data_IF_956039310102
#
_entry.id   IF_956039310102
#
_cell.length_a   1.000
_cell.length_b   1.000
_cell.length_c   1.000
_cell.angle_alpha   90.00
_cell.angle_beta   90.00
_cell.angle_gamma   90.00
#
_symmetry.space_group_name_H-M   'P 1'
#
loop_
_entity.id
_entity.type
_entity.pdbx_description
1 polymer ?
#
# COMPACT_ATOMS: atom_id res chain seq x y z
N UNK A 1 11.50 49.47 8.20
CA UNK A 1 10.55 48.44 8.02
C UNK A 1 10.80 47.24 7.54
N UNK A 2 11.94 47.06 7.30
CA UNK A 2 13.13 46.25 6.19
C UNK A 2 13.17 44.85 7.59
N UNK A 3 13.46 45.67 8.40
CA UNK A 3 13.42 44.28 10.08
C UNK A 3 12.45 43.30 10.20
N UNK A 4 11.05 44.25 10.31
CA UNK A 4 9.97 43.49 10.11
C UNK A 4 9.52 42.82 9.31
N UNK A 5 9.65 43.57 8.35
CA UNK A 5 9.45 42.23 6.76
C UNK A 5 10.14 41.35 7.20
N UNK A 6 11.90 41.19 7.34
CA UNK A 6 12.47 39.91 7.52
C UNK A 6 11.87 39.60 8.85
N UNK A 7 11.96 39.72 9.78
CA UNK A 7 10.93 38.73 10.78
C UNK A 7 9.72 38.25 11.11
N UNK A 8 9.02 38.65 10.01
CA UNK A 8 7.64 38.23 9.87
C UNK A 8 8.35 37.06 8.51
N UNK A 9 9.06 36.92 7.31
CA UNK A 9 9.43 35.90 6.46
C UNK A 9 9.80 35.00 6.97
N UNK A 10 10.96 34.77 8.39
CA UNK A 10 11.36 33.97 9.42
C UNK A 10 10.30 33.27 10.23
N UNK A 11 9.28 33.86 10.78
CA UNK A 11 8.55 33.40 11.55
C UNK A 11 7.43 32.79 10.29
N UNK A 12 7.12 33.10 9.45
CA UNK A 12 6.61 32.21 8.46
C UNK A 12 7.27 31.14 8.14
N UNK A 13 8.45 31.15 7.37
CA UNK A 13 9.84 29.98 7.12
C UNK A 13 9.65 28.79 8.44
N UNK A 14 9.36 29.50 9.76
CA UNK A 14 9.62 28.33 10.55
C UNK A 14 8.50 27.70 10.89
N UNK A 15 7.33 28.31 10.67
CA UNK A 15 5.61 27.95 11.13
C UNK A 15 5.68 27.13 9.95
N UNK A 16 5.79 27.29 8.90
CA UNK A 16 5.80 26.23 7.48
C UNK A 16 6.57 24.88 7.76
N UNK A 17 7.91 25.20 8.12
CA UNK A 17 8.52 24.04 8.31
C UNK A 17 7.94 22.87 9.55
N UNK A 18 7.49 24.03 10.63
CA UNK A 18 6.79 23.25 11.73
C UNK A 18 5.87 22.43 11.30
N UNK A 19 4.81 23.07 10.73
CA UNK A 19 4.32 22.18 9.78
C UNK A 19 4.45 20.62 9.08
N UNK A 20 5.18 21.18 8.20
CA UNK A 20 5.97 20.12 7.34
C UNK A 20 6.27 18.83 8.43
N UNK A 21 6.61 18.99 9.45
CA UNK A 21 7.61 18.38 10.42
C UNK A 21 6.30 17.45 10.77
N UNK A 22 5.28 18.37 11.51
CA UNK A 22 4.72 17.45 11.79
C UNK A 22 3.29 17.05 10.92
N UNK A 23 3.36 16.96 10.05
CA UNK A 23 2.29 16.55 8.68
C UNK A 23 3.58 15.23 8.45
N UNK A 24 4.52 15.13 8.29
CA UNK A 24 5.25 13.96 8.16
C UNK A 24 5.68 12.75 9.30
N UNK A 25 5.02 13.09 10.35
CA UNK A 25 5.16 12.15 11.61
C UNK A 25 3.62 12.25 12.31
N UNK A 26 2.73 13.18 11.55
CA UNK A 26 1.27 12.39 11.73
C UNK A 26 0.88 11.44 11.02
N UNK A 27 0.54 10.39 12.29
CA UNK A 27 0.21 8.93 12.00
C UNK A 27 -1.18 9.04 11.40
N UNK A 28 -2.00 8.81 10.55
CA UNK A 28 -3.04 9.26 9.74
C UNK A 28 -3.78 7.31 9.70
N UNK A 29 -4.97 6.93 10.34
CA UNK A 29 -5.07 5.54 9.71
C UNK A 29 -6.35 5.94 8.87
N UNK A 30 -6.45 5.58 7.31
CA UNK A 30 -8.08 5.77 6.90
C UNK A 30 -8.71 4.41 6.64
N UNK A 31 -9.96 4.71 6.57
CA UNK A 31 -10.43 3.03 6.82
C UNK A 31 -11.58 4.07 5.70
N UNK A 32 -11.73 2.66 4.59
CA UNK A 32 -12.30 2.62 3.57
C UNK A 32 -12.97 1.27 3.21
N UNK A 33 -13.95 1.19 2.57
CA UNK A 33 -15.02 -0.06 1.99
C UNK A 33 -14.56 0.54 0.65
N UNK A 34 -14.38 -0.97 0.10
CA UNK A 34 -13.52 -1.56 -1.35
C UNK A 34 -14.36 -2.35 -1.94
N UNK A 35 -15.53 -2.06 -2.75
CA UNK A 35 -16.47 -3.34 -3.33
C UNK A 35 -15.82 -3.81 -4.39
N UNK A 36 -15.65 -5.00 -4.49
CA UNK A 36 -14.74 -5.67 -5.20
C UNK A 36 -15.81 -7.04 -6.28
N UNK A 37 -15.91 -6.72 -7.47
CA UNK A 37 -17.73 -7.15 -7.72
C UNK A 37 -17.36 -8.92 -7.90
N UNK A 38 -16.01 -9.80 -8.32
CA UNK A 38 -15.70 -10.88 -8.33
C UNK A 38 -14.98 -11.34 -6.49
N UNK A 39 -15.67 -10.78 -5.48
CA UNK A 39 -14.86 -11.15 -4.20
C UNK A 39 -16.12 -12.13 -3.59
N UNK A 40 -15.57 -13.20 -3.30
CA UNK A 40 -16.34 -14.28 -2.46
C UNK A 40 -16.91 -13.80 -1.22
N UNK A 41 -17.85 -14.65 -1.06
CA UNK A 41 -18.97 -14.21 0.43
C UNK A 41 -18.58 -14.21 0.96
N UNK A 42 -17.45 -15.86 1.06
CA UNK A 42 -16.33 -15.56 2.67
C UNK A 42 -15.58 -14.74 3.02
N UNK A 43 -15.14 -13.89 1.82
CA UNK A 43 -14.24 -12.32 2.16
C UNK A 43 -15.02 -11.34 2.38
N UNK A 44 -16.64 -11.31 2.36
CA UNK A 44 -17.46 -10.04 2.74
C UNK A 44 -16.79 -9.92 4.18
N UNK A 45 -16.52 -8.25 4.01
CA UNK A 45 -15.94 -7.74 5.43
C UNK A 45 -14.75 -7.41 5.75
N UNK A 46 -14.01 -8.84 4.93
CA UNK A 46 -12.48 -9.00 5.37
C UNK A 46 -11.49 -7.86 5.29
N UNK A 47 -10.55 -7.86 6.47
CA UNK A 47 -10.06 -6.30 6.34
C UNK A 47 -8.31 -6.22 6.09
N UNK A 48 -8.16 -5.44 5.19
CA UNK A 48 -6.39 -5.54 5.24
C UNK A 48 -5.88 -4.04 5.76
N UNK A 49 -4.87 -4.27 6.53
CA UNK A 49 -4.10 -3.02 6.64
C UNK A 49 -3.41 -2.64 5.75
N UNK A 50 -3.16 -1.88 4.57
CA UNK A 50 -2.34 -1.44 3.91
C UNK A 50 -1.49 -0.81 4.63
N UNK A 51 0.23 -1.16 4.38
CA UNK A 51 0.94 0.02 4.57
C UNK A 51 2.48 0.13 3.55
N UNK A 52 2.97 1.25 3.54
CA UNK A 52 3.88 1.35 2.86
C UNK A 52 5.35 2.76 2.95
N UNK A 53 6.22 2.27 1.93
CA UNK A 53 7.36 3.11 2.30
C UNK A 53 7.44 3.83 3.71
N UNK A 54 7.50 2.99 4.65
CA UNK A 54 7.94 2.72 5.88
C UNK A 54 9.23 3.44 6.52
N UNK A 55 10.73 3.14 5.63
CA UNK A 55 11.41 4.02 5.64
C UNK A 55 11.82 3.82 6.96
N UNK A 56 12.58 5.13 7.53
CA UNK A 56 13.03 5.37 9.37
C UNK A 56 11.90 5.30 9.77
N UNK A 57 10.82 4.96 9.95
CA UNK A 57 9.77 5.35 10.97
C UNK A 57 9.73 4.10 11.49
N UNK A 58 8.94 3.86 12.88
CA UNK A 58 8.42 2.83 13.49
C UNK A 58 7.11 2.67 13.53
N UNK A 59 6.46 1.75 12.97
CA UNK A 59 5.09 1.75 13.44
C UNK A 59 4.73 1.32 14.60
N UNK A 60 5.17 1.68 15.99
CA UNK A 60 4.53 1.05 17.12
C UNK A 60 3.31 2.81 17.14
N UNK A 61 3.16 3.58 16.68
CA UNK A 61 2.27 4.68 16.84
C UNK A 61 1.02 3.95 16.42
N UNK A 62 1.10 3.59 15.04
CA UNK A 62 0.06 2.91 14.31
C UNK A 62 -0.41 1.63 14.79
N UNK A 63 0.60 0.39 15.36
CA UNK A 63 0.03 -0.58 16.00
C UNK A 63 -0.80 -0.55 17.09
N UNK A 64 -0.33 0.82 17.93
CA UNK A 64 -1.20 1.38 19.07
C UNK A 64 -2.72 1.50 18.94
N UNK A 65 -2.57 2.34 17.72
CA UNK A 65 -4.01 3.14 17.10
C UNK A 65 -5.11 1.20 16.62
N UNK A 66 -4.69 0.69 16.20
CA UNK A 66 -5.06 -0.94 15.89
C UNK A 66 -5.76 -1.57 16.95
N UNK A 67 -4.76 -1.80 18.11
CA UNK A 67 -5.08 -2.24 19.05
C UNK A 67 -6.32 -1.68 19.78
N UNK A 68 -6.12 -0.50 19.84
CA UNK A 68 -7.89 0.09 19.55
C UNK A 68 -9.30 -0.62 19.07
N UNK A 69 -9.11 -0.99 17.63
CA UNK A 69 -9.81 -1.08 17.16
C UNK A 69 -10.48 -2.59 17.07
N UNK A 70 -12.04 -2.31 17.36
CA UNK A 70 -12.61 -3.54 17.41
C UNK A 70 -12.64 -4.33 15.57
N UNK A 71 -12.52 -6.03 16.19
CA UNK A 71 -11.95 -7.00 14.95
C UNK A 71 -10.85 -6.84 13.99
N UNK A 72 -9.66 -5.92 14.76
CA UNK A 72 -8.28 -5.81 14.33
C UNK A 72 -8.45 -5.53 12.06
N UNK A 73 -7.63 -6.16 12.32
CA UNK A 73 -7.22 -6.48 10.65
C UNK A 73 -7.06 -7.99 10.52
N UNK A 74 -7.81 -8.78 9.29
CA UNK A 74 -7.20 -10.03 8.83
C UNK A 74 -6.01 -9.97 8.50
N UNK A 75 -5.63 -9.40 7.31
CA UNK A 75 -4.13 -9.28 6.98
C UNK A 75 -3.57 -7.96 6.83
N UNK A 76 -2.11 -8.02 6.94
CA UNK A 76 -1.40 -6.79 6.55
C UNK A 76 -0.62 -7.16 5.42
N UNK A 77 -0.92 -5.76 4.70
CA UNK A 77 0.01 -5.39 3.26
C UNK A 77 1.37 -4.46 3.36
N UNK A 78 2.32 -5.42 2.99
CA UNK A 78 3.09 -3.91 2.92
C UNK A 78 3.95 -3.37 1.88
N UNK A 79 3.76 -2.50 1.10
CA UNK A 79 3.50 -1.88 0.04
C UNK A 79 5.17 -2.10 -0.79
N UNK A 80 5.88 -2.05 0.08
CA UNK A 80 7.14 -1.83 -0.11
C UNK A 80 7.68 -1.39 0.52
N UNK A 81 9.23 -0.57 0.81
CA UNK A 81 9.93 0.76 1.24
C UNK A 81 10.12 0.29 2.66
N UNK A 82 10.08 -0.90 3.21
CA UNK A 82 10.07 -1.23 4.90
C UNK A 82 11.10 -0.75 5.43
N UNK A 83 12.62 -0.71 4.64
CA UNK A 83 14.09 -0.69 5.11
C UNK A 83 13.99 0.92 4.21
N UNK A 84 15.54 1.58 4.54
CA UNK A 84 15.96 2.28 3.59
C UNK A 84 17.59 2.06 3.96
N UNK A 85 18.89 2.38 2.96
CA UNK A 85 20.15 2.80 3.62
C UNK A 85 19.96 3.46 4.95
N UNK A 86 20.69 2.68 6.28
CA UNK A 86 21.33 3.16 7.74
C UNK A 86 20.64 3.06 8.07
N UNK A 87 19.26 1.91 8.30
CA UNK A 87 18.39 1.66 9.39
C UNK A 87 18.81 0.71 9.52
N UNK A 88 18.81 0.90 11.04
CA UNK A 88 19.43 -0.76 11.59
C UNK A 88 18.48 -2.16 11.41
N UNK A 89 18.80 -3.12 11.44
CA UNK A 89 18.06 -4.20 11.47
C UNK A 89 17.36 -4.99 12.32
N UNK A 90 17.31 -4.45 13.51
CA UNK A 90 16.77 -4.12 14.87
C UNK A 90 15.30 -3.15 14.95
N UNK A 91 15.39 -2.31 14.00
CA UNK A 91 14.36 -1.35 13.95
C UNK A 91 13.23 -2.09 12.57
N UNK A 92 14.04 -2.36 12.16
CA UNK A 92 13.15 -3.13 10.51
C UNK A 92 12.43 -4.39 11.52
N UNK A 93 13.31 -5.19 12.22
CA UNK A 93 13.07 -6.07 12.77
C UNK A 93 11.56 -6.05 14.37
N UNK A 94 11.56 -4.41 14.69
CA UNK A 94 10.49 -4.56 15.28
C UNK A 94 9.30 -4.13 15.02
N UNK A 95 9.40 -3.02 13.57
CA UNK A 95 8.34 -2.90 13.00
C UNK A 95 7.76 -4.11 12.33
N UNK A 96 8.24 -4.80 11.54
CA UNK A 96 8.04 -6.20 11.55
C UNK A 96 7.09 -7.03 12.68
N UNK A 97 7.91 -7.37 13.98
CA UNK A 97 7.12 -7.86 15.21
C UNK A 97 5.82 -7.05 15.42
N UNK A 98 5.67 -5.74 15.42
CA UNK A 98 4.93 -4.65 15.86
C UNK A 98 3.45 -5.10 14.94
N UNK A 99 3.93 -5.44 13.36
CA UNK A 99 2.29 -5.45 12.52
C UNK A 99 2.62 -7.14 12.47
N UNK A 100 3.16 -7.83 12.70
CA UNK A 100 2.63 -9.68 13.15
C UNK A 100 1.80 -9.80 13.57
N UNK A 101 1.92 -9.03 15.30
CA UNK A 101 0.85 -8.61 16.18
C UNK A 101 -0.22 -8.66 15.65
N UNK A 102 -0.65 -7.69 14.63
CA UNK A 102 -1.87 -7.32 14.18
C UNK A 102 -2.64 -8.63 13.41
N UNK A 103 -2.01 -8.68 12.69
CA UNK A 103 -2.37 -9.80 11.42
C UNK A 103 -1.23 -10.44 10.91
N UNK A 104 -1.10 -11.46 9.94
CA UNK A 104 -0.35 -12.31 9.07
C UNK A 104 0.28 -11.45 7.86
N UNK A 105 1.51 -10.96 7.92
CA UNK A 105 1.98 -9.73 7.23
C UNK A 105 2.51 -10.34 5.68
N UNK A 106 1.84 -9.92 4.79
CA UNK A 106 2.50 -10.24 3.33
C UNK A 106 3.26 -8.67 2.54
N UNK A 107 4.41 -8.93 2.20
CA UNK A 107 5.57 -7.79 1.81
C UNK A 107 5.61 -7.93 0.37
N UNK A 108 5.87 -6.99 -0.82
CA UNK A 108 6.74 -6.67 -1.88
C UNK A 108 8.33 -5.73 -1.73
N UNK A 109 9.09 -6.14 -1.82
CA UNK A 109 9.79 -5.10 -1.66
C UNK A 109 9.29 -3.84 -2.68
N UNK A 110 10.37 -3.05 -2.08
CA UNK A 110 10.33 -1.67 -3.20
C UNK A 110 11.66 -1.05 -3.52
N UNK A 111 12.18 -0.52 -3.82
CA UNK A 111 13.46 0.00 -4.32
C UNK A 111 14.52 0.22 -3.47
N UNK A 112 13.89 0.75 -2.30
CA UNK A 112 15.13 1.18 -0.83
C UNK A 112 14.92 -0.02 -0.34
N UNK A 113 14.47 -1.12 -0.07
CA UNK A 113 14.60 -2.22 0.30
C UNK A 113 16.01 -3.17 -0.55
N UNK A 114 16.29 -2.77 -1.55
CA UNK A 114 17.37 -3.37 -2.39
C UNK A 114 18.61 -1.82 -2.28
N UNK A 115 18.21 -1.09 -1.18
CA UNK A 115 19.41 -0.34 -1.18
C UNK A 115 21.08 -0.52 -0.25
N UNK A 116 20.67 -1.85 0.39
CA UNK A 116 21.97 -2.69 1.07
C UNK A 116 21.75 -3.86 0.56
N UNK A 117 21.85 -5.17 2.01
CA UNK A 117 21.56 -6.56 1.19
C UNK A 117 20.23 -6.87 1.46
N UNK A 118 19.44 -6.95 0.61
CA UNK A 118 17.85 -7.19 -0.38
C UNK A 118 18.22 -8.39 0.71
N UNK A 119 19.13 -9.82 0.11
CA UNK A 119 19.06 -11.52 0.81
C UNK A 119 18.74 -11.04 2.62
N UNK A 120 19.62 -10.23 2.76
CA UNK A 120 19.72 -10.57 4.51
C UNK A 120 18.45 -10.10 4.87
N UNK A 121 17.60 -8.70 4.08
CA UNK A 121 16.47 -8.45 4.62
C UNK A 121 15.42 -9.71 4.35
N UNK A 122 15.64 -10.37 3.55
CA UNK A 122 14.40 -11.59 2.79
C UNK A 122 14.93 -12.74 4.18
N UNK A 123 16.11 -12.76 4.50
CA UNK A 123 15.96 -13.84 5.79
C UNK A 123 15.54 -13.15 6.65
N UNK A 124 15.67 -11.77 7.42
CA UNK A 124 15.23 -11.05 8.69
C UNK A 124 13.58 -11.42 8.36
N UNK A 125 13.00 -10.71 7.35
CA UNK A 125 11.64 -11.33 7.15
C UNK A 125 11.19 -12.56 7.07
N UNK A 126 11.94 -13.86 6.46
CA UNK A 126 11.19 -14.91 6.87
C UNK A 126 11.56 -15.77 8.21
N UNK A 127 12.44 -14.90 8.98
CA UNK A 127 12.87 -15.63 10.72
C UNK A 127 11.43 -14.66 11.31
N UNK A 128 10.97 -13.73 11.20
CA UNK A 128 9.78 -13.37 11.37
C UNK A 128 8.38 -13.49 10.53
N UNK A 129 8.58 -14.70 10.23
CA UNK A 129 7.16 -15.55 8.71
C UNK A 129 6.25 -14.59 8.54
N UNK A 130 7.38 -13.36 7.97
CA UNK A 130 6.16 -12.48 6.88
C UNK A 130 7.09 -13.18 5.22
N UNK A 131 5.60 -13.09 4.60
CA UNK A 131 5.52 -13.80 2.92
C UNK A 131 5.70 -12.73 2.43
N UNK A 132 7.25 -12.67 2.16
CA UNK A 132 7.62 -11.69 1.24
C UNK A 132 7.20 -12.90 -0.30
N UNK A 133 6.46 -11.66 -1.21
CA UNK A 133 6.22 -12.27 -3.01
C UNK A 133 7.10 -10.82 -3.54
N UNK A 134 8.25 -12.14 -4.27
CA UNK A 134 9.12 -11.46 -5.28
C UNK A 134 8.36 -12.18 -6.35
N UNK A 135 7.15 -11.78 -7.17
CA UNK A 135 6.70 -12.28 -8.56
C UNK A 135 5.84 -13.51 -8.25
N UNK A 136 5.45 -13.77 -6.94
CA UNK A 136 4.89 -14.93 -6.23
C UNK A 136 3.43 -14.29 -5.86
N UNK A 137 2.78 -15.79 -5.66
CA UNK A 137 1.31 -15.69 -5.10
C UNK A 137 0.93 -16.53 -3.43
N UNK A 138 -0.04 -15.71 -2.78
CA UNK A 138 -0.51 -16.85 -1.77
C UNK A 138 -2.09 -16.95 -2.02
N UNK A 139 -2.59 -18.05 -2.05
CA UNK A 139 -4.24 -18.02 -1.97
C UNK A 139 -4.07 -18.12 -0.72
N UNK A 140 -5.84 -17.24 -0.27
CA UNK A 140 -6.42 -17.68 0.86
C UNK A 140 -7.42 -17.90 0.47
N UNK A 141 -7.81 -18.99 1.35
CA UNK A 141 -8.98 -19.98 1.59
C UNK A 141 -9.97 -19.85 3.33
N UNK A 142 -11.23 -19.41 2.62
CA UNK A 142 -11.85 -19.26 3.77
C UNK A 142 -13.86 -19.72 3.40
N UNK A 143 -13.52 -20.44 4.67
CA UNK A 143 -15.41 -21.52 3.69
C UNK A 143 -15.03 -22.14 2.48
N UNK A 144 -14.16 -22.40 2.26
CA UNK A 144 -14.10 -23.36 0.46
C UNK A 144 -14.00 -22.30 -0.21
N UNK A 145 -14.17 -21.06 0.02
CA UNK A 145 -13.50 -20.07 -1.19
C UNK A 145 -12.34 -19.41 -1.14
N UNK A 146 -11.78 -18.99 -2.48
CA UNK A 146 -10.49 -18.54 -2.37
C UNK A 146 -10.58 -17.02 -3.06
N UNK A 147 -9.68 -16.24 -2.61
CA UNK A 147 -9.12 -15.39 -3.23
C UNK A 147 -7.48 -15.23 -3.17
N UNK A 148 -6.86 -14.53 -4.72
CA UNK A 148 -5.14 -14.26 -4.46
C UNK A 148 -4.72 -13.36 -3.91
N UNK A 149 -3.77 -13.36 -2.70
CA UNK A 149 -2.64 -11.88 -3.10
C UNK A 149 -1.71 -12.28 -3.55
N UNK A 150 -1.32 -11.60 -4.84
CA UNK A 150 0.01 -11.76 -5.63
C UNK A 150 0.93 -10.11 -5.05
N UNK A 151 2.03 -10.63 -5.32
CA UNK A 151 2.87 -9.28 -5.47
C UNK A 151 4.41 -9.47 -6.17
N UNK A 152 4.38 -7.87 -7.11
CA UNK A 152 5.17 -7.75 -7.77
C UNK A 152 7.08 -7.48 -7.20
N UNK A 153 7.88 -7.88 -7.64
CA UNK A 153 9.07 -7.71 -6.87
C UNK A 153 9.24 -6.21 -7.83
N UNK A 154 10.78 -5.41 -7.56
CA UNK A 154 10.30 -4.15 -7.55
C UNK A 154 10.87 -3.86 -9.53
N UNK A 155 9.97 -2.75 -9.50
CA UNK A 155 10.35 -2.59 -10.94
C UNK A 155 11.60 -1.26 -11.27
N UNK A 156 11.81 -0.98 -10.16
CA UNK A 156 13.18 0.37 -10.15
C UNK A 156 14.30 -0.62 -10.72
N UNK A 157 14.01 -1.64 -9.67
CA UNK A 157 15.29 -2.44 -9.82
C UNK A 157 15.34 -3.75 -11.19
N UNK A 158 14.10 -3.32 -12.19
CA UNK A 158 14.28 -4.40 -13.04
C UNK A 158 13.83 -5.69 -13.04
N UNK A 159 13.52 -6.32 -11.94
CA UNK A 159 12.71 -7.75 -11.57
C UNK A 159 11.37 -7.87 -11.48
N UNK A 160 10.43 -6.90 -11.98
CA UNK A 160 9.11 -7.52 -11.81
C UNK A 160 8.94 -8.34 -13.15
N UNK A 161 7.78 -9.04 -12.65
CA UNK A 161 7.16 -9.96 -13.41
C UNK A 161 5.91 -10.25 -13.26
N UNK A 162 4.98 -9.40 -13.78
CA UNK A 162 3.59 -9.56 -13.41
C UNK A 162 2.89 -10.82 -13.86
N UNK A 163 3.60 -11.21 -14.63
CA UNK A 163 2.85 -12.68 -15.37
C UNK A 163 2.85 -13.96 -14.64
N UNK A 164 4.63 -13.90 -13.56
CA UNK A 164 4.62 -14.78 -12.82
C UNK A 164 4.06 -14.39 -11.29
N UNK A 165 4.19 -13.64 -10.87
CA UNK A 165 3.45 -13.24 -10.00
C UNK A 165 1.47 -13.11 -9.88
N UNK A 166 0.83 -13.37 -11.07
CA UNK A 166 -0.43 -13.34 -11.12
C UNK A 166 -0.62 -15.14 -11.10
N UNK A 167 0.51 -15.83 -12.03
CA UNK A 167 0.62 -17.12 -12.20
C UNK A 167 0.66 -18.14 -10.89
N UNK A 168 1.62 -17.75 -10.83
CA UNK A 168 2.39 -17.76 -9.29
C UNK A 168 1.29 -18.72 -7.84
N UNK A 169 1.97 -18.74 -6.97
CA UNK A 169 1.57 -19.74 -6.10
C UNK A 169 1.42 -21.48 -5.96
N UNK A 170 0.99 -22.43 -4.80
CA UNK A 170 0.56 -23.33 -4.91
C UNK A 170 -0.69 -23.90 -5.89
N UNK A 171 -0.74 -24.92 -6.43
CA UNK A 171 -2.33 -25.53 -7.03
C UNK A 171 -2.85 -25.59 -6.02
N UNK A 172 -4.32 -24.90 -6.40
CA UNK A 172 -5.36 -24.99 -5.21
C UNK A 172 -6.22 -24.57 -5.68
N UNK A 173 -7.35 -23.97 -5.20
CA UNK A 173 -8.70 -23.39 -5.66
C UNK A 173 -8.29 -22.58 -7.03
N UNK A 174 -9.03 -22.34 -7.30
CA UNK A 174 -9.17 -21.35 -8.07
C UNK A 174 -9.57 -20.09 -7.54
N UNK A 175 -9.29 -18.37 -7.76
CA UNK A 175 -8.88 -18.07 -6.55
C UNK A 175 -10.25 -17.28 -7.54
N UNK A 176 -11.36 -16.59 -7.11
CA UNK A 176 -12.33 -15.62 -8.11
C UNK A 176 -12.18 -14.28 -7.91
N UNK A 177 -11.47 -13.48 -7.09
CA UNK A 177 -10.51 -12.24 -6.54
C UNK A 177 -8.88 -12.17 -6.44
N UNK A 178 -8.60 -11.26 -7.24
CA UNK A 178 -6.85 -10.92 -6.92
C UNK A 178 -6.92 -9.91 -6.87
N UNK A 179 -5.66 -9.88 -5.95
CA UNK A 179 -5.68 -8.09 -5.25
C UNK A 179 -3.87 -8.64 -5.39
N UNK A 180 -3.60 -7.48 -6.48
CA UNK A 180 -1.82 -7.26 -6.97
C UNK A 180 -1.12 -6.06 -5.69
N UNK A 181 -0.39 -6.38 -5.24
CA UNK A 181 0.86 -6.10 -4.45
C UNK A 181 2.03 -5.42 -5.18
N UNK A 182 2.09 -4.17 -5.92
CA UNK A 182 3.10 -3.89 -6.47
C UNK A 182 3.69 -2.60 -5.65
N UNK A 183 5.39 -1.98 -5.86
CA UNK A 183 5.41 -1.00 -4.89
C UNK A 183 5.68 0.30 -5.88
N UNK A 184 5.93 0.03 -7.06
CA UNK A 184 5.68 1.52 -8.26
C UNK A 184 4.66 1.52 -8.83
N UNK A 185 3.68 2.28 -8.76
CA UNK A 185 2.52 2.14 -9.65
C UNK A 185 2.43 2.22 -11.05
N UNK A 186 4.13 2.41 -11.64
CA UNK A 186 3.96 2.33 -12.95
C UNK A 186 3.76 1.17 -13.62
N UNK A 187 3.68 0.05 -12.52
CA UNK A 187 3.71 -1.71 -12.96
C UNK A 187 2.54 -1.61 -13.77
N UNK A 188 1.95 -0.85 -13.70
CA UNK A 188 0.47 -0.75 -15.29
C UNK A 188 1.17 -0.86 -16.46
N UNK A 189 2.04 0.28 -16.41
CA UNK A 189 2.49 0.03 -18.34
C UNK A 189 3.01 -1.06 -18.49
N UNK A 190 3.34 -1.79 -17.56
CA UNK A 190 3.67 -3.17 -17.82
C UNK A 190 2.55 -4.11 -18.29
N UNK A 191 1.61 -3.77 -17.67
CA UNK A 191 0.39 -4.87 -17.61
C UNK A 191 -0.07 -5.26 -19.07
N UNK A 192 -0.47 -6.13 -19.58
CA UNK A 192 -1.12 -6.90 -20.53
C UNK A 192 -2.35 -6.34 -20.16
N UNK A 193 -3.74 -6.73 -21.20
CA UNK A 193 -4.55 -6.42 -20.62
C UNK A 193 -5.54 -8.09 -20.33
N UNK A 194 -4.47 -9.48 -20.53
CA UNK A 194 -4.88 -9.95 -19.98
C UNK A 194 -4.66 -10.13 -18.37
N UNK A 195 -3.51 -9.31 -17.67
CA UNK A 195 -3.12 -9.37 -16.53
C UNK A 195 -4.29 -8.63 -15.88
N UNK A 196 -4.57 -7.31 -16.74
CA UNK A 196 -5.92 -6.66 -16.33
C UNK A 196 -7.36 -7.43 -15.63
N UNK A 197 -7.10 -8.08 -16.66
CA UNK A 197 -8.63 -9.33 -16.64
C UNK A 197 -8.39 -9.75 -15.36
N UNK A 198 -7.55 -10.82 -14.91
CA UNK A 198 -6.98 -11.47 -13.65
C UNK A 198 -6.72 -10.70 -12.39
N UNK A 199 -6.70 -9.47 -12.45
CA UNK A 199 -6.35 -8.62 -11.35
C UNK A 199 -8.06 -7.79 -10.55
N UNK A 200 -7.89 -7.84 -9.90
CA UNK A 200 -9.57 -6.61 -9.15
C UNK A 200 -9.20 -5.41 -8.46
N UNK A 201 -8.09 -5.67 -6.98
CA UNK A 201 -7.27 -4.50 -7.09
C UNK A 201 -5.84 -4.71 -7.05
N UNK A 202 -5.50 -3.37 -7.37
CA UNK A 202 -3.66 -3.01 -7.30
C UNK A 202 -3.67 -2.18 -6.35
N UNK A 203 -2.36 -2.61 -5.68
CA UNK A 203 -2.39 -1.62 -4.25
C UNK A 203 -0.66 -1.04 -4.35
N UNK A 204 -0.37 0.11 -4.32
CA UNK A 204 0.91 0.46 -4.21
C UNK A 204 1.45 1.48 -4.09
N UNK A 205 2.51 2.23 -3.67
CA UNK A 205 3.37 3.16 -2.78
C UNK A 205 3.93 3.86 -3.67
N UNK A 206 5.26 3.89 -3.70
CA UNK A 206 6.20 4.63 -4.10
C UNK A 206 6.28 6.11 -4.23
N UNK A 207 5.47 6.87 -4.22
CA UNK A 207 5.32 8.20 -5.02
C UNK A 207 5.46 9.20 -3.87
N UNK A 208 5.22 8.71 -2.40
CA UNK A 208 4.89 9.25 -1.84
C UNK A 208 4.00 10.20 -1.42
N UNK A 209 2.73 10.64 -2.55
CA UNK A 209 2.25 11.34 -2.81
C UNK A 209 2.43 12.51 -3.42
N UNK A 210 3.87 12.62 -3.66
CA UNK A 210 4.39 13.66 -4.30
C UNK A 210 5.31 14.25 -3.15
N UNK A 211 5.15 13.78 -1.91
CA UNK A 211 5.48 14.24 -0.06
C UNK A 211 5.59 15.91 -0.17
N UNK A 212 6.04 17.09 -0.86
CA UNK A 212 5.90 18.04 -0.82
C UNK A 212 5.15 18.59 -2.10
N UNK A 213 4.16 18.74 -1.88
CA UNK A 213 3.34 19.78 -3.11
C UNK A 213 2.86 21.13 -2.28
N UNK A 214 3.52 21.68 -3.43
CA UNK A 214 3.34 23.73 -3.45
C UNK A 214 2.24 23.79 -3.99
N UNK A 215 0.99 24.70 -3.36
CA UNK A 215 -0.40 25.15 -3.62
C UNK A 215 -0.01 26.05 -5.45
N UNK A 216 -0.70 25.28 -6.39
CA UNK A 216 -1.07 25.96 -7.14
C UNK A 216 0.33 25.63 -8.51
N UNK A 217 1.61 25.00 -7.67
CA UNK A 217 2.50 24.24 -8.70
C UNK A 217 2.18 22.77 -8.73
N UNK A 218 2.18 22.17 -8.04
CA UNK A 218 1.97 20.93 -7.61
C UNK A 218 3.34 19.81 -7.40
N UNK A 219 3.16 18.97 -7.29
CA UNK A 219 4.41 18.01 -6.65
C UNK A 219 5.87 18.64 -7.00
N UNK A 220 6.67 18.54 -6.22
CA UNK A 220 8.31 18.85 -6.46
C UNK A 220 8.44 17.87 -7.29
N UNK A 221 8.31 16.47 -6.85
CA UNK A 221 9.07 15.13 -7.33
C UNK A 221 7.98 14.96 -8.54
N UNK A 222 8.21 15.11 -9.95
CA UNK A 222 7.24 14.55 -10.82
C UNK A 222 7.21 14.03 -11.46
N UNK A 223 7.95 12.62 -11.34
CA UNK A 223 8.21 11.53 -11.76
C UNK A 223 6.59 10.54 -12.39
N UNK A 224 5.87 10.57 -11.54
CA UNK A 224 4.63 9.68 -11.40
C UNK A 224 3.45 10.61 -11.58
N UNK A 225 3.09 11.80 -12.02
CA UNK A 225 2.29 12.89 -11.49
C UNK A 225 0.76 12.00 -12.18
N UNK A 226 0.86 11.08 -12.87
CA UNK A 226 -0.42 10.48 -12.86
C UNK A 226 -0.82 9.39 -12.08
N UNK A 227 -0.32 8.66 -11.63
CA UNK A 227 -0.28 7.86 -10.66
C UNK A 227 0.47 8.28 -9.02
N UNK A 228 0.35 10.09 -8.59
CA UNK A 228 0.48 9.96 -7.74
C UNK A 228 0.04 9.64 -6.68
N UNK A 229 -1.21 9.66 -5.93
CA UNK A 229 -2.10 9.46 -4.98
C UNK A 229 -3.41 8.99 -5.02
N UNK A 230 -4.16 8.16 -4.14
CA UNK A 230 -5.35 7.53 -4.12
C UNK A 230 -5.88 7.02 -5.07
N UNK A 231 -7.38 6.63 -5.21
CA UNK A 231 -8.26 5.74 -6.18
C UNK A 231 -7.55 6.65 -7.91
N UNK A 232 -7.26 5.75 -8.47
CA UNK A 232 -6.69 5.71 -9.80
C UNK A 232 -7.18 4.68 -11.10
N UNK A 233 -8.14 5.47 -12.12
CA UNK A 233 -8.49 4.26 -13.11
C UNK A 233 -7.29 4.00 -13.78
N UNK A 234 -7.64 3.01 -14.14
CA UNK A 234 -6.14 1.95 -15.42
C UNK A 234 -6.97 2.61 -17.20
N UNK A 235 -5.84 2.82 -17.65
CA UNK A 235 -5.92 2.96 -18.98
C UNK A 235 -6.81 1.87 -19.71
N UNK A 236 -8.02 2.72 -20.44
CA UNK A 236 -8.86 1.95 -21.09
C UNK A 236 -8.76 0.98 -22.27
N UNK A 237 -7.15 1.12 -22.54
CA UNK A 237 -6.84 -0.24 -23.65
C UNK A 237 -6.80 -1.02 -22.75
N UNK A 238 -6.05 -0.92 -21.88
CA UNK A 238 -5.57 -2.12 -20.51
C UNK A 238 -6.83 -2.65 -19.96
N UNK A 239 -7.99 -1.86 -20.15
CA UNK A 239 -9.24 -2.64 -19.15
C UNK A 239 -10.09 -2.89 -20.69
N UNK A 240 -10.34 -3.12 -21.56
CA UNK A 240 -11.34 -3.73 -22.81
C UNK A 240 -11.66 -5.28 -22.73
N UNK A 241 -12.82 -5.25 -22.56
CA UNK A 241 -13.05 -6.79 -22.35
C UNK A 241 -13.31 -7.03 -20.66
N UNK A 242 -13.05 -6.54 -20.06
CA UNK A 242 -13.24 -6.81 -18.65
C UNK A 242 -14.49 -6.63 -18.00
N UNK A 243 -14.90 -7.47 -17.42
CA UNK A 243 -16.02 -7.67 -16.64
C UNK A 243 -15.87 -7.29 -14.91
N UNK A 244 -15.53 -5.81 -14.90
CA UNK A 244 -15.10 -5.25 -13.98
C UNK A 244 -13.59 -4.91 -13.83
N UNK A 245 -13.45 -3.44 -13.87
CA UNK A 245 -12.24 -3.13 -14.06
C UNK A 245 -11.06 -2.85 -13.08
N UNK A 246 -10.08 -3.52 -13.02
CA UNK A 246 -9.06 -3.67 -11.49
C UNK A 246 -9.08 -2.11 -10.94
N UNK A 247 -9.23 -1.84 -9.54
CA UNK A 247 -9.42 -0.85 -9.18
C UNK A 247 -7.72 -0.34 -8.25
N UNK A 248 -6.98 0.86 -9.14
CA UNK A 248 -5.66 0.97 -8.41
C UNK A 248 -5.64 2.08 -7.16
N UNK A 249 -5.54 1.46 -6.11
CA UNK A 249 -5.19 2.56 -4.96
C UNK A 249 -3.20 3.07 -4.55
N UNK A 250 -3.16 4.12 -4.80
CA UNK A 250 -1.70 4.57 -4.12
C UNK A 250 -1.65 5.28 -3.21
N UNK A 251 -0.69 4.88 -2.51
CA UNK A 251 -0.91 5.60 -0.83
C UNK A 251 0.20 6.63 -1.21
N UNK A 252 0.07 7.37 0.01
CA UNK A 252 0.85 8.71 -0.01
C UNK A 252 2.33 7.57 0.96
N UNK A 253 1.95 6.49 1.43
CA UNK A 253 2.92 6.28 2.38
C UNK A 253 2.89 6.98 3.72
N UNK A 254 3.51 5.95 4.32
CA UNK A 254 4.08 5.99 6.06
C UNK A 254 5.05 6.93 6.52
N UNK A 255 6.12 6.86 6.01
CA UNK A 255 7.40 7.07 5.99
C UNK A 255 7.48 8.96 5.36
N UNK A 256 9.03 8.76 5.17
CA UNK A 256 9.38 9.84 4.19
C UNK A 256 10.41 9.81 3.83
N UNK A 257 10.88 10.05 2.50
CA UNK A 257 12.22 9.94 1.75
C UNK A 257 12.99 10.93 1.51
N UNK A 258 14.19 10.68 2.01
CA UNK A 258 15.13 11.84 2.17
C UNK A 258 14.72 12.69 3.41
N UNK A 259 14.27 14.16 3.17
CA UNK A 259 13.90 14.77 3.96
C UNK A 259 12.58 14.22 5.01
N UNK A 260 12.54 14.55 6.63
CA UNK A 260 11.34 14.36 7.17
C UNK A 260 10.42 15.38 7.27
N UNK A 261 9.67 15.57 6.25
CA UNK A 261 8.99 16.78 5.54
C UNK A 261 8.21 16.68 4.64
N UNK A 262 6.85 17.16 4.71
CA UNK A 262 5.65 16.56 4.33
C UNK A 262 4.69 17.96 4.26
N UNK A 263 4.45 18.80 2.64
CA UNK A 263 3.24 19.62 2.90
C UNK A 263 2.26 18.86 1.67
N UNK A 264 0.94 18.87 2.08
CA UNK A 264 -0.37 18.63 1.43
C UNK A 264 -0.42 17.04 1.02
N UNK A 265 0.61 16.11 1.15
CA UNK A 265 1.06 14.95 0.61
C UNK A 265 1.24 14.28 2.26
N UNK A 266 0.00 13.86 3.14
CA UNK A 266 -0.13 13.39 4.36
C UNK A 266 0.56 12.13 4.40
N UNK A 267 1.48 11.76 5.67
CA UNK A 267 1.74 10.42 5.87
C UNK A 267 0.53 9.76 6.78
N UNK A 268 0.47 8.26 5.37
CA UNK A 268 -1.01 7.31 6.26
C UNK A 268 -0.91 5.85 5.71
N UNK A 269 -1.44 5.03 6.46
CA UNK A 269 -1.91 3.73 6.51
C UNK A 269 -3.26 3.60 5.80
N UNK A 270 -3.82 2.69 5.54
CA UNK A 270 -5.52 2.81 4.65
C UNK A 270 -5.75 0.90 5.99
N UNK A 271 -6.67 1.15 6.36
CA UNK A 271 -7.48 -0.19 6.50
C UNK A 271 -8.74 -0.46 5.47
N UNK A 272 -8.66 -1.04 4.75
CA UNK A 272 -9.23 -1.33 3.60
C UNK A 272 -10.54 -2.99 4.34
N UNK A 273 -11.84 -2.72 4.43
CA UNK A 273 -12.54 -3.61 4.48
C UNK A 273 -13.00 -3.79 3.12
N UNK A 274 -13.00 -5.20 2.33
CA UNK A 274 -13.95 -5.34 1.28
C UNK A 274 -15.27 -5.52 1.79
N UNK A 275 -15.92 -5.67 0.43
CA UNK A 275 -17.27 -6.09 0.44
C UNK A 275 -17.42 -6.35 -0.55
N UNK A 276 -17.92 -7.53 -1.06
CA UNK A 276 -18.76 -8.45 -2.39
C UNK A 276 -19.91 -7.82 -2.66
N UNK A 277 -20.15 -7.64 -4.21
CA UNK A 277 -21.55 -6.81 -4.82
C UNK A 277 -22.79 -7.77 -4.28
N UNK A 278 -22.82 -9.09 -3.79
CA UNK A 278 -23.61 -9.64 -3.55
C UNK A 278 -24.40 -8.99 -2.09
N UNK A 279 -25.55 -8.85 -2.37
CA UNK A 279 -26.36 -8.49 -0.99
C UNK A 279 -26.20 -9.98 0.00
N UNK A 280 -26.18 -10.03 1.02
CA UNK A 280 -26.30 -11.30 1.74
C UNK A 280 -27.76 -11.52 1.66
N UNK A 281 -27.73 -12.72 1.45
CA UNK A 281 -28.78 -13.52 1.36
C UNK A 281 -29.69 -13.62 2.76
N UNK A 282 -30.40 -12.89 2.87
CA UNK A 282 -31.30 -12.41 3.91
C UNK A 282 -32.42 -11.16 4.60
N UNK A 283 -32.09 -10.85 3.56
CA UNK A 283 -32.90 -9.04 3.79
C UNK A 283 -34.02 -9.39 2.77
N UNK A 284 -35.13 -9.83 2.72
CA UNK A 284 -36.16 -9.76 2.17
C UNK A 284 -36.72 -8.44 1.90
N UNK A 285 -37.00 -8.11 0.82
CA UNK A 285 -37.71 -6.77 0.44
C UNK A 285 -38.58 -6.36 1.36
N UNK A 286 -38.17 -4.92 2.32
CA UNK A 286 -38.93 -4.38 2.95
C UNK A 286 -40.17 -3.95 2.06
N UNK A 287 -41.83 -4.79 2.18
CA UNK A 287 -43.08 -4.49 1.16
C UNK A 287 -43.41 -3.12 1.52
N UNK A 288 -43.21 -2.28 0.02
CA UNK A 288 -43.97 -0.61 0.57
C UNK A 288 -45.37 -0.83 0.32
#
# INVERSE_FOLDING_TARGET
MIEWFAAAAAAACATLGTVMVREAFRVRLRREEVVLPRLPAAFDGFRILFVSDIHRRTVRPLASRLAGEAGGADLVLIGGDLTERGVPAARVRENVRLLSGIAPVYMVFGNHDYDEDAESLAELLREERVVLLRNDSRILERDGQAIRVAGVDDLSAGRDDVRAALRGGRPGRRPSCTILLAHDPLIIEKMTAEDARLTDLILAGHTHGGQIVLPLVGPLARGHVHYLRGWRPLPRHKTAGSAGRPRLFVSCGYGTSHLPLRLLAPAEAHLFTLRSHRRPKGEAPESR
#
